data_IF_582600308136
#
_entry.id   IF_582600308136
#
_cell.length_a   1.000
_cell.length_b   1.000
_cell.length_c   1.000
_cell.angle_alpha   90.00
_cell.angle_beta   90.00
_cell.angle_gamma   90.00
#
_symmetry.space_group_name_H-M   'P 1'
#
loop_
_entity.id
_entity.type
_entity.pdbx_description
1 polymer ?
#
# COMPACT_ATOMS: atom_id res chain seq x y z
N UNK A 1 5.92 -24.59 5.91
CA UNK A 1 4.51 -25.65 6.67
C UNK A 1 3.22 -24.65 6.81
N UNK A 2 2.44 -25.39 5.63
CA UNK A 2 1.41 -25.05 5.40
C UNK A 2 -0.22 -24.89 6.45
N UNK A 3 0.21 -26.52 7.44
CA UNK A 3 -0.69 -27.03 8.17
C UNK A 3 -0.60 -25.87 9.52
N UNK A 4 -0.01 -25.23 9.53
CA UNK A 4 0.34 -24.65 11.02
C UNK A 4 -0.44 -22.90 10.72
N UNK A 5 -0.08 -22.46 9.69
CA UNK A 5 -0.65 -21.34 9.08
C UNK A 5 -2.27 -21.06 9.01
N UNK A 6 -2.67 -22.50 8.27
CA UNK A 6 -3.87 -23.44 8.49
C UNK A 6 -4.60 -23.22 9.54
N UNK A 7 -3.89 -23.83 10.19
CA UNK A 7 -4.71 -23.85 11.74
C UNK A 7 -4.82 -22.65 12.56
N UNK A 8 -3.54 -21.53 12.40
CA UNK A 8 -3.89 -20.14 12.98
C UNK A 8 -5.10 -19.46 12.48
N UNK A 9 -5.34 -19.32 11.17
CA UNK A 9 -6.28 -19.08 10.29
C UNK A 9 -7.22 -19.25 10.79
N UNK A 10 -7.72 -20.81 10.82
CA UNK A 10 -8.90 -20.97 11.22
C UNK A 10 -9.47 -20.93 12.50
N UNK A 11 -8.20 -20.75 13.97
CA UNK A 11 -8.54 -20.72 15.04
C UNK A 11 -9.10 -18.77 15.03
N UNK A 12 -8.18 -18.33 14.45
CA UNK A 12 -8.96 -16.78 14.20
C UNK A 12 -10.06 -16.34 13.65
N UNK A 13 -10.61 -16.94 12.73
CA UNK A 13 -11.67 -17.04 12.17
C UNK A 13 -12.88 -17.53 13.05
N UNK A 14 -12.65 -18.57 13.56
CA UNK A 14 -13.56 -19.27 14.37
C UNK A 14 -14.02 -18.17 15.38
N UNK A 15 -12.43 -17.66 16.42
CA UNK A 15 -12.78 -16.74 17.38
C UNK A 15 -13.46 -15.47 17.35
N UNK A 16 -13.44 -14.96 15.45
CA UNK A 16 -13.99 -13.50 14.87
C UNK A 16 -15.64 -14.13 15.16
N UNK A 17 -15.61 -15.14 14.54
CA UNK A 17 -17.01 -15.61 14.41
C UNK A 17 -17.92 -16.07 15.82
N UNK A 18 -17.35 -15.69 17.22
CA UNK A 18 -18.11 -15.70 18.42
C UNK A 18 -18.39 -14.55 18.74
N UNK A 19 -17.87 -13.40 18.10
CA UNK A 19 -18.71 -12.48 18.31
C UNK A 19 -19.89 -11.64 17.45
N UNK A 20 -19.85 -12.80 16.54
CA UNK A 20 -21.19 -12.01 15.30
C UNK A 20 -22.37 -13.32 16.48
N UNK A 21 -22.81 -12.04 17.11
CA UNK A 21 -24.07 -12.48 18.05
C UNK A 21 -25.62 -12.85 17.69
N UNK A 22 -25.68 -11.96 16.32
CA UNK A 22 -26.71 -11.86 15.63
C UNK A 22 -26.70 -12.73 14.29
N UNK A 23 -25.32 -13.53 14.35
CA UNK A 23 -25.10 -14.74 12.66
C UNK A 23 -25.79 -14.21 11.52
N UNK A 24 -25.94 -12.46 10.84
CA UNK A 24 -25.97 -12.04 10.04
C UNK A 24 -24.70 -11.97 9.06
N UNK A 25 -23.71 -11.83 9.69
CA UNK A 25 -22.06 -11.85 9.04
C UNK A 25 -22.13 -10.39 8.53
N UNK A 26 -22.22 -9.58 9.48
CA UNK A 26 -21.73 -8.40 9.14
C UNK A 26 -21.74 -7.60 11.30
N UNK A 27 -20.61 -7.76 11.82
CA UNK A 27 -20.22 -6.84 12.94
C UNK A 27 -20.89 -5.87 13.06
N UNK A 28 -21.82 -5.22 13.77
CA UNK A 28 -22.17 -3.55 14.02
C UNK A 28 -22.33 -3.21 14.99
N UNK A 29 -22.33 -2.03 15.66
CA UNK A 29 -22.81 -1.56 16.86
C UNK A 29 -21.92 -2.03 17.92
N UNK A 30 -22.20 -2.82 18.90
CA UNK A 30 -22.10 -3.11 20.19
C UNK A 30 -21.06 -4.16 20.14
N UNK A 31 -20.90 -5.22 18.72
CA UNK A 31 -20.22 -6.67 18.75
C UNK A 31 -19.04 -6.42 18.02
N UNK A 32 -19.00 -5.21 18.07
CA UNK A 32 -16.95 -4.57 17.63
C UNK A 32 -16.23 -4.11 18.73
N UNK A 33 -16.16 -4.89 19.56
CA UNK A 33 -15.57 -4.83 21.16
C UNK A 33 -13.47 -4.71 20.56
N UNK A 34 -13.55 -4.62 21.66
CA UNK A 34 -11.82 -4.45 21.78
C UNK A 34 -11.45 -5.38 21.15
N UNK A 35 -11.82 -6.14 21.84
CA UNK A 35 -11.28 -7.64 21.48
C UNK A 35 -11.13 -8.40 20.85
N UNK A 36 -12.55 -7.82 19.28
CA UNK A 36 -12.51 -8.38 18.58
C UNK A 36 -11.95 -7.57 17.52
N UNK A 37 -11.18 -6.37 17.89
CA UNK A 37 -10.31 -5.76 16.77
C UNK A 37 -8.74 -6.09 17.05
N UNK A 38 -8.87 -6.58 18.02
CA UNK A 38 -7.62 -7.53 18.79
C UNK A 38 -7.55 -8.64 17.34
N UNK A 39 -8.69 -9.45 17.66
CA UNK A 39 -8.39 -10.81 16.52
C UNK A 39 -8.82 -10.28 15.17
N UNK A 40 -9.07 -9.47 14.41
CA UNK A 40 -9.20 -9.03 13.42
C UNK A 40 -7.87 -8.63 12.93
N UNK A 41 -6.90 -7.49 13.95
CA UNK A 41 -5.88 -7.25 13.35
C UNK A 41 -5.09 -8.47 13.03
N UNK A 42 -4.89 -9.59 14.39
CA UNK A 42 -4.08 -10.70 13.60
C UNK A 42 -4.59 -11.40 12.73
N UNK A 43 -6.18 -11.82 12.38
CA UNK A 43 -5.82 -12.51 11.62
C UNK A 43 -5.68 -11.82 9.59
N UNK A 44 -5.58 -10.02 9.88
CA UNK A 44 -5.69 -9.38 9.10
C UNK A 44 -3.75 -9.02 8.32
N UNK A 45 -3.41 -9.25 9.48
CA UNK A 45 -2.17 -9.28 10.29
C UNK A 45 -1.39 -9.42 8.42
N UNK A 46 -1.34 -10.93 8.54
CA UNK A 46 -0.28 -12.02 8.24
C UNK A 46 -0.57 -12.07 6.47
N UNK A 47 -1.77 -11.50 6.24
CA UNK A 47 -3.10 -11.20 4.69
C UNK A 47 -2.17 -9.83 4.44
N UNK A 48 -2.15 -8.90 4.96
CA UNK A 48 -1.32 -7.45 4.55
C UNK A 48 0.41 -7.22 4.73
N UNK A 49 0.88 -8.17 5.34
CA UNK A 49 1.99 -8.73 5.31
C UNK A 49 2.47 -9.32 3.74
N UNK A 50 1.71 -10.19 3.53
CA UNK A 50 1.98 -10.75 1.87
C UNK A 50 1.47 -10.03 0.85
N UNK A 51 0.86 -8.97 1.18
CA UNK A 51 0.23 -8.04 0.06
C UNK A 51 1.16 -6.87 -0.15
N UNK A 52 1.72 -6.94 0.62
CA UNK A 52 2.52 -5.12 0.97
C UNK A 52 3.74 -5.13 0.24
N UNK A 53 4.22 -6.60 -0.80
CA UNK A 53 4.92 -6.59 -1.88
C UNK A 53 3.90 -6.00 -3.36
N UNK A 54 2.56 -6.16 -3.29
CA UNK A 54 1.83 -5.77 -4.20
C UNK A 54 1.64 -4.16 -3.45
N UNK A 55 0.75 -3.78 -2.66
CA UNK A 55 0.73 -2.42 -2.32
C UNK A 55 1.72 -1.26 -2.39
N UNK A 56 2.88 -1.63 -2.16
CA UNK A 56 4.22 -1.04 -2.29
C UNK A 56 4.99 -0.75 -3.63
N UNK A 57 4.31 -1.80 -4.86
CA UNK A 57 4.94 -1.90 -6.03
C UNK A 57 3.51 -0.74 -6.40
N UNK A 58 2.51 -0.60 -6.09
CA UNK A 58 1.44 0.60 -6.30
C UNK A 58 1.61 1.54 -6.15
N UNK A 59 2.04 2.18 -4.87
CA UNK A 59 2.65 3.30 -4.44
C UNK A 59 4.10 3.75 -4.84
N UNK A 60 4.61 3.04 -4.99
CA UNK A 60 6.24 3.20 -5.66
C UNK A 60 5.77 3.75 -6.96
N UNK A 61 4.84 3.24 -8.04
CA UNK A 61 4.80 3.77 -9.58
C UNK A 61 3.67 4.90 -9.38
N UNK A 62 3.24 5.27 -8.15
CA UNK A 62 2.18 6.45 -8.05
C UNK A 62 3.07 7.83 -7.69
N UNK A 63 4.13 7.56 -6.90
CA UNK A 63 4.82 8.84 -6.37
C UNK A 63 5.96 8.65 -7.78
N UNK A 64 6.89 7.43 -8.11
CA UNK A 64 7.93 8.05 -9.17
C UNK A 64 7.05 8.24 -10.44
N UNK A 65 5.90 8.12 -10.66
CA UNK A 65 5.44 8.75 -12.22
C UNK A 65 5.46 10.41 -12.12
N UNK A 66 4.80 10.93 -11.03
CA UNK A 66 4.96 12.22 -11.26
C UNK A 66 6.47 12.91 -11.14
N UNK A 67 7.54 12.50 -10.58
CA UNK A 67 8.45 12.98 -10.02
C UNK A 67 9.61 12.53 -11.87
N UNK A 68 9.31 11.81 -12.15
CA UNK A 68 9.58 10.89 -13.71
C UNK A 68 9.13 12.43 -14.45
N UNK A 69 8.13 12.26 -14.66
CA UNK A 69 7.33 13.46 -15.37
C UNK A 69 8.01 15.10 -15.02
N UNK A 70 8.04 15.56 -14.03
CA UNK A 70 8.72 16.69 -13.37
C UNK A 70 9.94 16.44 -13.88
N UNK A 71 10.89 15.59 -13.80
CA UNK A 71 12.28 15.71 -14.18
C UNK A 71 12.77 15.79 -15.79
N UNK A 72 11.79 14.81 -16.80
CA UNK A 72 12.04 15.15 -18.18
C UNK A 72 11.31 16.69 -18.44
N UNK A 73 10.45 17.34 -17.93
CA UNK A 73 9.96 18.83 -18.26
C UNK A 73 11.35 19.61 -17.42
N UNK A 74 12.20 19.43 -16.37
CA UNK A 74 13.53 20.00 -16.19
C UNK A 74 14.59 19.96 -16.68
N UNK A 75 14.84 18.51 -17.40
CA UNK A 75 15.99 18.27 -18.57
C UNK A 75 15.85 19.01 -19.15
N UNK A 76 14.90 19.27 -19.85
CA UNK A 76 13.76 19.59 -21.52
C UNK A 76 14.21 21.37 -21.03
N UNK A 77 14.00 22.08 -19.88
CA UNK A 77 14.10 23.59 -19.93
C UNK A 77 15.18 23.87 -19.74
N UNK A 78 16.28 22.99 -19.25
CA UNK A 78 17.62 23.61 -18.90
C UNK A 78 18.22 23.01 -20.05
N UNK A 79 18.03 22.01 -21.44
CA UNK A 79 18.94 21.85 -22.38
C UNK A 79 18.24 22.89 -22.93
N UNK A 80 16.92 23.43 -23.43
CA UNK A 80 17.16 25.06 -24.17
C UNK A 80 17.54 26.06 -23.64
N UNK A 81 17.85 26.32 -22.16
CA UNK A 81 18.65 27.06 -21.64
C UNK A 81 19.93 27.12 -22.21
N UNK A 82 20.46 26.31 -21.95
CA UNK A 82 21.89 26.14 -22.34
C UNK A 82 22.24 25.63 -24.08
N UNK A 83 21.05 25.91 -24.80
CA UNK A 83 21.61 26.12 -26.55
C UNK A 83 21.21 27.37 -25.93
N UNK A 84 20.59 28.14 -25.82
CA UNK A 84 20.49 29.79 -25.76
C UNK A 84 21.82 30.14 -25.03
N UNK A 85 22.19 29.61 -24.09
CA UNK A 85 23.79 30.76 -23.52
C UNK A 85 25.11 29.44 -24.18
N UNK A 86 25.10 29.09 -25.17
CA UNK A 86 25.93 28.61 -25.45
C UNK A 86 27.40 29.09 -25.87
N UNK A 87 27.79 29.16 -25.09
CA UNK A 87 29.38 29.81 -25.53
C UNK A 87 29.97 29.94 -26.56
N UNK A 88 29.83 28.91 -27.90
CA UNK A 88 29.77 28.41 -29.08
C UNK A 88 29.05 29.80 -29.97
N UNK A 89 27.95 29.76 -29.66
CA UNK A 89 27.23 31.07 -30.53
C UNK A 89 27.27 32.59 -30.35
N UNK A 90 28.18 33.02 -29.28
CA UNK A 90 29.40 34.13 -29.47
C UNK A 90 30.19 34.31 -29.93
N UNK A 91 30.04 34.30 -31.49
CA UNK A 91 31.05 34.84 -32.42
C UNK A 91 31.29 36.20 -32.42
N UNK A 92 31.86 36.77 -32.02
CA UNK A 92 32.77 38.14 -31.75
C UNK A 92 31.65 39.60 -31.35
#
# INVERSE_FOLDING_TARGET
MVGKNTFDDIYYQWNLNQYDLNQDGFFTGDEVTEEFRIALKLLTQDTSRNFSFITGAIFSLLVSTPIYFMSLIIEKVKSSNYIHCNPKNFNI
#
